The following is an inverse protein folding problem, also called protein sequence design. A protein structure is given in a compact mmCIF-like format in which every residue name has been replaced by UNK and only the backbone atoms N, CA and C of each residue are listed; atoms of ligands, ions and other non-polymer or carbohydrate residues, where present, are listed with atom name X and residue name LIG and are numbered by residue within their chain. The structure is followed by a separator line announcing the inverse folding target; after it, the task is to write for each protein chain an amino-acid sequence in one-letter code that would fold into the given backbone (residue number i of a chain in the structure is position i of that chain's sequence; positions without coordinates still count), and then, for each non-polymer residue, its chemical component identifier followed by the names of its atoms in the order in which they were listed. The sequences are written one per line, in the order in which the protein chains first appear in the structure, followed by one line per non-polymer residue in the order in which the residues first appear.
data_IF_202129094364
#
_entry.id   IF_202129094364
#
_cell.length_a   1.000
_cell.length_b   1.000
_cell.length_c   1.000
_cell.angle_alpha   90.00
_cell.angle_beta   90.00
_cell.angle_gamma   90.00
#
_symmetry.space_group_name_H-M   'P 1'
#
loop_
_entity.id
_entity.type
_entity.pdbx_description
1 polymer ?
#
# COMPACT_ATOMS: atom_id res chain seq x y z
N UNK A 1 13.64 1.96 -6.12
CA UNK A 1 13.76 1.57 -4.88
C UNK A 1 12.79 0.32 -4.91
N UNK A 2 13.55 -0.19 -4.10
CA UNK A 2 12.57 -1.31 -3.21
C UNK A 2 11.12 -1.73 -2.61
N UNK A 3 10.08 -1.89 -3.36
CA UNK A 3 8.77 -1.92 -3.27
C UNK A 3 7.99 -3.26 -3.07
N UNK A 4 7.69 -3.11 -1.48
CA UNK A 4 6.95 -4.13 -1.18
C UNK A 4 5.92 -4.55 -1.41
N UNK A 5 4.62 -5.22 -2.16
CA UNK A 5 3.58 -5.51 -1.99
C UNK A 5 2.60 -6.36 -1.51
N UNK A 6 1.98 -6.27 -0.75
CA UNK A 6 1.21 -7.02 0.18
C UNK A 6 -0.46 -7.12 -0.13
N UNK A 7 -0.86 -8.28 -1.12
CA UNK A 7 -2.18 -8.90 -0.62
C UNK A 7 -2.15 -9.63 0.74
N UNK A 8 -3.23 -9.20 1.43
CA UNK A 8 -3.85 -9.63 3.13
C UNK A 8 -4.80 -10.97 2.40
N UNK A 9 -4.75 -11.94 3.39
CA UNK A 9 -5.88 -12.98 3.74
C UNK A 9 -7.00 -12.14 3.18
N UNK A 10 -8.14 -13.02 3.38
CA UNK A 10 -9.33 -12.95 4.06
C UNK A 10 -9.79 -13.39 5.12
N UNK A 11 -10.66 -13.31 5.70
CA UNK A 11 -10.99 -13.85 7.34
C UNK A 11 -11.63 -14.90 7.72
N UNK A 12 -11.76 -15.67 6.31
CA UNK A 12 -12.56 -17.10 5.87
C UNK A 12 -12.26 -17.70 4.87
N UNK A 13 -11.99 -18.98 4.65
CA UNK A 13 -11.25 -19.73 3.52
C UNK A 13 -12.27 -19.67 2.68
N UNK A 14 -11.51 -19.12 1.41
CA UNK A 14 -11.79 -18.76 -0.21
C UNK A 14 -11.13 -19.82 -0.68
N UNK A 15 -12.15 -19.93 -2.01
CA UNK A 15 -11.06 -20.35 -3.11
C UNK A 15 -10.00 -19.37 -3.77
N UNK A 16 -8.74 -19.95 -4.36
CA UNK A 16 -7.87 -19.29 -4.71
C UNK A 16 -8.25 -17.98 -5.66
N UNK A 17 -8.88 -16.73 -5.40
CA UNK A 17 -8.62 -16.36 -6.73
C UNK A 17 -7.26 -15.58 -6.90
N UNK A 18 -7.67 -15.45 -8.47
CA UNK A 18 -6.38 -14.89 -9.46
C UNK A 18 -6.16 -13.08 -8.80
N UNK A 19 -4.99 -13.09 -8.25
CA UNK A 19 -4.36 -11.58 -7.90
C UNK A 19 -4.04 -10.83 -9.40
N UNK A 20 -4.71 -10.30 -9.47
CA UNK A 20 -4.90 -8.98 -10.98
C UNK A 20 -4.29 -7.58 -10.86
N UNK A 21 -5.22 -7.15 -9.72
CA UNK A 21 -4.49 -5.61 -9.29
C UNK A 21 -3.41 -5.10 -8.95
N UNK A 22 -2.59 -6.02 -7.87
CA UNK A 22 -1.05 -5.91 -7.28
C UNK A 22 0.58 -6.22 -8.78
N UNK A 23 -0.46 -7.14 -9.62
CA UNK A 23 0.10 -7.48 -10.57
C UNK A 23 0.77 -6.68 -11.58
N UNK A 24 0.12 -5.48 -11.86
CA UNK A 24 -0.03 -4.50 -12.94
C UNK A 24 0.43 -3.43 -12.45
N UNK A 25 0.84 -2.95 -10.73
CA UNK A 25 0.90 -1.95 -10.14
C UNK A 25 2.80 -2.60 -9.96
N UNK A 26 3.06 -3.57 -9.90
CA UNK A 26 4.31 -4.50 -9.88
C UNK A 26 5.05 -4.13 -10.67
N UNK A 27 4.02 -4.33 -12.12
CA UNK A 27 4.74 -4.34 -13.41
C UNK A 27 5.11 -2.65 -14.09
N UNK A 28 4.04 -2.06 -13.56
CA UNK A 28 3.89 -0.46 -13.90
C UNK A 28 5.58 0.11 -13.04
N UNK A 29 5.87 -0.15 -11.35
CA UNK A 29 7.03 0.03 -11.03
C UNK A 29 7.90 -0.36 -11.44
N UNK A 30 8.40 -1.86 -11.80
CA UNK A 30 9.28 -2.35 -12.68
C UNK A 30 9.57 -1.83 -13.66
N UNK A 31 8.72 -1.32 -14.69
CA UNK A 31 8.64 -0.61 -15.91
C UNK A 31 9.74 0.85 -15.56
N UNK A 32 10.00 1.32 -14.78
CA UNK A 32 10.29 2.27 -13.88
C UNK A 32 11.61 2.04 -13.13
N UNK A 33 11.91 1.14 -13.33
CA UNK A 33 13.07 0.65 -12.57
C UNK A 33 13.67 0.09 -11.06
N UNK A 34 12.35 0.24 -10.69
CA UNK A 34 12.17 -0.27 -9.48
C UNK A 34 12.06 -1.82 -8.47
N UNK A 35 12.72 -2.39 -7.92
CA UNK A 35 12.57 -3.76 -7.34
C UNK A 35 11.63 -3.96 -6.64
N UNK A 36 10.46 -4.98 -7.52
CA UNK A 36 9.49 -5.11 -6.60
C UNK A 36 9.16 -6.29 -6.35
N UNK A 37 8.77 -6.78 -5.11
CA UNK A 37 8.20 -7.98 -4.42
C UNK A 37 6.56 -7.66 -3.83
N UNK A 38 5.81 -9.17 -4.70
CA UNK A 38 4.55 -9.12 -4.10
C UNK A 38 4.23 -10.10 -3.10
N UNK A 39 4.06 -10.11 -2.20
CA UNK A 39 3.84 -10.86 -0.57
C UNK A 39 2.12 -11.39 -0.70
N UNK A 40 2.08 -12.41 -1.40
CA UNK A 40 0.45 -12.76 -1.34
C UNK A 40 -0.09 -14.15 -0.89
N UNK A 41 -0.80 -13.19 0.40
CA UNK A 41 -1.35 -14.70 1.61
C UNK A 41 -2.64 -14.79 1.26
N UNK A 42 -3.21 -14.73 0.05
CA UNK A 42 -4.79 -15.07 0.00
C UNK A 42 -4.34 -17.01 0.37
N UNK A 43 -3.52 -17.25 -0.10
CA UNK A 43 -3.88 -19.01 0.51
C UNK A 43 -3.12 -19.32 0.90
N UNK A 44 -2.60 -18.10 2.20
CA UNK A 44 -2.14 -18.53 3.48
C UNK A 44 -2.41 -17.62 4.73
N UNK A 45 -2.52 -18.38 5.21
CA UNK A 45 -3.04 -17.38 6.75
C UNK A 45 -2.37 -16.10 6.87
N UNK A 46 -2.44 -14.93 6.74
CA UNK A 46 -1.66 -13.83 7.53
C UNK A 46 -1.33 -13.52 8.72
N UNK A 47 0.31 -14.08 8.98
CA UNK A 47 0.89 -14.18 10.32
C UNK A 47 1.77 -12.77 10.32
N UNK A 48 1.96 -12.46 11.38
CA UNK A 48 3.32 -11.59 11.69
C UNK A 48 4.60 -11.85 11.39
N UNK A 49 4.59 -13.33 11.34
CA UNK A 49 6.24 -13.87 11.41
C UNK A 49 6.49 -13.19 9.76
N UNK A 50 5.68 -13.94 9.19
CA UNK A 50 5.61 -13.63 7.70
C UNK A 50 5.96 -12.61 7.48
N UNK A 51 5.34 -11.64 7.71
CA UNK A 51 5.81 -10.10 7.29
C UNK A 51 6.98 -9.70 7.88
N UNK A 52 7.47 -9.68 9.04
CA UNK A 52 8.44 -9.22 10.08
C UNK A 52 9.96 -10.51 8.79
N UNK A 53 9.55 -11.27 8.53
CA UNK A 53 10.71 -12.67 7.49
C UNK A 53 11.08 -11.70 5.95
N UNK A 54 9.67 -11.51 5.27
CA UNK A 54 9.58 -10.75 4.21
C UNK A 54 10.48 -9.41 4.49
N UNK A 55 10.42 -8.47 5.58
CA UNK A 55 10.54 -7.14 5.61
C UNK A 55 12.18 -7.31 5.91
N UNK A 56 12.56 -8.15 6.85
CA UNK A 56 14.31 -8.21 7.00
C UNK A 56 14.83 -9.07 6.11
N UNK A 57 14.16 -9.33 4.97
CA UNK A 57 14.88 -10.54 3.97
C UNK A 57 15.50 -9.21 3.02
N UNK A 58 13.92 -8.75 2.65
CA UNK A 58 13.90 -8.11 1.28
C UNK A 58 13.88 -5.91 1.64
N UNK A 59 14.26 -5.87 2.94
CA UNK A 59 13.95 -4.63 3.58
C UNK A 59 13.58 -3.44 2.60
N UNK A 60 11.98 -3.58 2.27
CA UNK A 60 11.76 -2.59 1.41
C UNK A 60 12.00 -1.13 1.94
N UNK A 61 11.32 -0.54 0.95
CA UNK A 61 11.65 1.10 0.88
C UNK A 61 10.54 1.61 0.96
N UNK A 62 9.73 1.33 0.66
CA UNK A 62 8.28 1.54 0.19
C UNK A 62 7.29 0.14 0.62
N UNK A 63 6.54 0.32 1.20
CA UNK A 63 5.08 -1.09 1.74
C UNK A 63 3.87 -0.66 1.11
N UNK A 64 3.57 -1.13 -0.30
CA UNK A 64 1.77 -1.18 -0.59
C UNK A 64 0.97 -2.09 0.04
N UNK A 65 -0.18 -1.70 0.62
CA UNK A 65 -1.59 -3.02 1.00
C UNK A 65 -2.77 -2.74 0.53
N UNK A 66 -2.72 -3.74 -0.56
CA UNK A 66 -4.10 -3.57 -0.18
C UNK A 66 -5.32 -3.88 0.28
N UNK A 67 -6.31 -2.98 0.12
CA UNK A 67 -7.39 -3.01 1.03
C UNK A 67 -9.16 -3.37 0.64
N UNK A 68 -9.57 -4.06 0.75
CA UNK A 68 -11.47 -4.26 0.49
C UNK A 68 -11.86 -4.40 1.84
N UNK A 69 -13.12 -4.04 2.25
CA UNK A 69 -13.82 -3.86 3.22
C UNK A 69 -13.75 -5.02 4.05
N UNK A 70 -13.89 -6.17 3.25
CA UNK A 70 -13.94 -7.64 3.88
C UNK A 70 -12.49 -8.07 4.94
N UNK A 71 -11.73 -7.61 4.48
CA UNK A 71 -10.30 -8.06 5.04
C UNK A 71 -9.30 -6.65 5.33
N UNK A 72 -9.95 -5.48 5.45
CA UNK A 72 -9.59 -4.52 6.05
C UNK A 72 -8.72 -4.50 7.55
N UNK A 73 -9.62 -4.82 8.17
CA UNK A 73 -9.36 -4.66 9.35
C UNK A 73 -7.37 -5.91 9.69
N UNK A 74 -7.63 -6.93 8.87
CA UNK A 74 -5.97 -7.63 8.96
C UNK A 74 -5.23 -7.01 7.72
N UNK A 75 -5.39 -5.77 6.67
CA UNK A 75 -4.58 -5.06 6.08
C UNK A 75 -3.96 -3.76 6.92
N UNK A 76 -5.22 -3.79 8.06
CA UNK A 76 -4.81 -2.66 9.28
C UNK A 76 -3.70 -2.85 10.37
N UNK A 77 -3.54 -4.87 10.74
CA UNK A 77 -2.66 -5.23 11.42
C UNK A 77 -1.17 -5.41 10.70
N UNK A 78 -1.17 -5.83 9.39
CA UNK A 78 -0.12 -5.79 8.80
C UNK A 78 0.64 -4.65 8.31
N UNK A 79 -0.04 -3.20 8.61
CA UNK A 79 0.23 -2.31 8.22
C UNK A 79 0.70 -1.91 9.91
N UNK A 80 0.29 -2.28 11.11
CA UNK A 80 0.87 -1.99 12.31
C UNK A 80 2.48 -3.12 12.61
N UNK A 81 2.33 -4.15 11.99
CA UNK A 81 3.92 -5.03 11.66
C UNK A 81 4.48 -4.60 11.29
N UNK A 82 4.73 -3.87 10.09
CA UNK A 82 5.23 -3.12 9.13
C UNK A 82 6.00 -1.97 9.81
N UNK A 83 5.10 -1.52 10.64
CA UNK A 83 5.52 -0.44 11.43
C UNK A 83 6.10 -0.42 12.48
N UNK A 84 6.47 -2.02 13.38
CA UNK A 84 6.76 -2.29 14.13
C UNK A 84 8.49 -2.45 13.47
N UNK A 85 8.19 -3.38 12.35
CA UNK A 85 9.52 -3.85 11.94
C UNK A 85 10.71 -2.42 11.68
N UNK A 86 9.87 -1.13 10.86
CA UNK A 86 10.41 -0.44 10.76
C UNK A 86 9.56 0.95 10.54
N UNK A 87 10.24 1.65 11.82
CA UNK A 87 9.43 2.84 11.72
C UNK A 87 9.23 3.74 10.77
N UNK A 88 10.52 3.96 10.12
CA UNK A 88 10.85 4.97 9.03
C UNK A 88 10.32 4.67 7.56
N UNK A 89 9.64 3.22 7.42
CA UNK A 89 9.39 2.73 5.89
C UNK A 89 7.66 3.14 5.85
N UNK A 90 7.46 3.98 4.23
CA UNK A 90 6.32 4.44 4.08
C UNK A 90 5.37 3.40 4.18
N UNK A 91 4.10 3.96 4.77
CA UNK A 91 3.23 2.39 4.38
C UNK A 91 1.77 2.89 3.65
N UNK A 92 1.84 2.49 2.41
CA UNK A 92 0.60 3.09 1.86
C UNK A 92 -0.04 2.09 1.30
N UNK A 93 -1.66 2.34 1.42
CA UNK A 93 -2.93 1.16 1.30
C UNK A 93 -3.32 1.80 0.09
N UNK A 94 -3.92 0.80 -0.66
CA UNK A 94 -4.72 0.94 -1.98
C UNK A 94 -6.22 0.26 -1.58
N UNK A 95 -6.82 0.14 -2.90
CA UNK A 95 -7.99 -0.45 -3.05
C UNK A 95 -9.66 0.09 -2.57
N UNK A 96 -10.16 -0.62 -2.54
CA UNK A 96 -11.79 -0.07 -2.84
C UNK A 96 -12.08 0.69 -1.31
N UNK A 97 -12.06 0.13 -0.26
CA UNK A 97 -12.21 0.41 1.16
C UNK A 97 -11.38 1.76 1.35
N UNK A 98 -10.48 2.06 1.39
CA UNK A 98 -9.59 3.07 1.90
C UNK A 98 -10.02 4.39 0.86
N UNK A 99 -10.43 4.15 -0.39
CA UNK A 99 -10.52 4.89 -1.34
C UNK A 99 -11.73 5.73 -0.85
N UNK A 100 -13.24 5.20 -0.53
CA UNK A 100 -14.20 5.31 0.10
C UNK A 100 -13.98 5.83 1.73
N UNK A 101 -13.21 5.51 2.38
CA UNK A 101 -13.20 5.25 3.71
C UNK A 101 -11.93 6.07 4.45
N UNK A 102 -11.12 7.75 3.50
CA UNK A 102 -10.38 7.89 3.22
C UNK A 102 -9.84 8.56 5.42
N UNK A 103 -10.53 9.30 5.60
CA UNK A 103 -10.89 10.18 6.73
C UNK A 103 -10.54 9.01 8.15
N UNK A 104 -11.72 8.29 7.94
CA UNK A 104 -11.54 6.79 8.63
C UNK A 104 -10.48 5.88 8.86
N UNK A 105 -9.48 5.82 7.72
CA UNK A 105 -8.86 4.88 7.63
C UNK A 105 -7.54 5.36 8.44
N UNK A 106 -7.53 6.82 8.05
CA UNK A 106 -6.59 7.28 8.78
C UNK A 106 -6.68 8.18 10.35
N UNK A 107 -8.11 7.91 10.73
CA UNK A 107 -8.21 8.07 12.04
C UNK A 107 -7.64 6.94 12.70
N UNK A 108 -8.11 5.72 12.56
CA UNK A 108 -7.89 4.59 13.31
C UNK A 108 -6.44 3.64 12.59
N UNK A 109 -6.18 4.22 11.61
CA UNK A 109 -4.95 3.60 11.81
C UNK A 109 -3.39 4.45 11.37
N UNK A 110 -2.73 4.88 12.71
CA UNK A 110 -1.60 5.61 12.49
C UNK A 110 -0.59 5.58 12.10
N UNK A 111 -0.23 4.07 11.89
CA UNK A 111 0.87 3.58 10.98
C UNK A 111 1.06 3.39 9.45
N UNK A 112 -0.42 4.21 9.02
CA UNK A 112 -0.76 4.66 7.47
C UNK A 112 -0.45 6.21 7.27
N UNK A 113 1.03 5.67 6.19
CA UNK A 113 0.86 7.40 5.63
C UNK A 113 0.35 8.26 4.65
N UNK A 114 0.06 7.06 3.80
CA UNK A 114 -0.28 7.47 2.52
C UNK A 114 -1.77 6.38 1.94
N UNK A 115 -2.67 7.14 1.51
CA UNK A 115 -3.63 6.15 0.57
C UNK A 115 -3.92 6.71 -0.79
N UNK A 116 -3.49 5.41 -1.84
CA UNK A 116 -3.66 5.51 -3.16
C UNK A 116 -5.23 5.29 -3.07
N UNK A 117 -5.31 6.77 -4.28
CA UNK A 117 -7.46 6.80 -4.26
C UNK A 117 -7.71 6.17 -5.83
N UNK A 118 -8.41 5.08 -5.57
CA UNK A 118 -9.00 4.35 -7.58
C UNK A 118 -7.64 3.53 -7.91
N UNK A 119 -7.58 4.03 -9.19
CA UNK A 119 -6.59 3.13 -9.67
C UNK A 119 -4.89 3.44 -9.35
N UNK A 120 -4.20 2.18 -8.31
CA UNK A 120 -2.64 2.73 -7.96
C UNK A 120 -1.70 2.56 -8.99
N UNK A 121 -1.35 2.35 -10.47
CA UNK A 121 -0.41 2.25 -11.16
C UNK A 121 0.30 3.68 -11.03
N UNK A 122 -0.25 4.44 -11.84
CA UNK A 122 0.55 5.98 -11.94
C UNK A 122 0.58 6.23 -10.58
N UNK A 123 -0.35 6.34 -9.52
CA UNK A 123 -0.15 7.08 -8.41
C UNK A 123 0.94 6.53 -7.42
N UNK A 124 1.06 5.07 -7.62
CA UNK A 124 2.34 4.76 -6.76
C UNK A 124 3.12 5.22 -7.45
N UNK A 125 3.65 5.23 -9.22
CA UNK A 125 4.74 5.60 -9.57
C UNK A 125 5.12 6.71 -9.28
N UNK A 126 4.28 7.76 -9.25
CA UNK A 126 4.25 9.11 -8.92
C UNK A 126 5.25 9.30 -7.17
N UNK A 127 4.51 8.25 -6.41
CA UNK A 127 4.63 8.15 -5.08
C UNK A 127 5.67 8.33 -4.89
N UNK A 128 6.31 7.30 -5.71
CA UNK A 128 7.67 6.49 -5.44
C UNK A 128 8.77 7.61 -5.89
N UNK A 129 8.58 7.93 -7.12
CA UNK A 129 9.08 9.34 -7.58
C UNK A 129 9.31 10.17 -6.64
N UNK A 130 8.34 10.83 -5.91
CA UNK A 130 8.26 11.79 -5.01
C UNK A 130 9.48 11.48 -3.63
N UNK A 131 9.05 9.76 -3.27
CA UNK A 131 9.77 9.84 -2.43
C UNK A 131 11.49 9.56 -2.71
N UNK A 132 11.93 9.77 -4.09
CA UNK A 132 12.76 9.34 -4.35
C UNK A 132 13.56 11.07 -4.36
N UNK A 133 12.70 12.00 -4.03
CA UNK A 133 12.97 13.45 -4.24
C UNK A 133 13.04 14.08 -5.92
N UNK A 134 12.54 13.61 -6.71
CA UNK A 134 12.61 13.42 -7.96
C UNK A 134 11.19 14.26 -8.59
N UNK A 135 10.18 14.19 -7.66
CA UNK A 135 8.66 14.82 -7.62
C UNK A 135 8.64 15.41 -6.48
N UNK A 136 7.65 16.63 -6.26
CA UNK A 136 6.66 17.46 -5.48
C UNK A 136 5.93 16.02 -4.57
N UNK A 137 5.51 16.27 -3.99
CA UNK A 137 4.20 14.84 -2.98
C UNK A 137 2.88 15.77 -3.61
N UNK A 138 2.88 17.42 -3.61
CA UNK A 138 1.73 17.57 -3.84
C UNK A 138 1.11 17.61 -5.37
N UNK A 139 2.38 17.39 -6.22
CA UNK A 139 2.30 17.14 -7.94
C UNK A 139 1.56 15.83 -7.80
N UNK A 140 1.89 14.77 -7.06
CA UNK A 140 1.54 13.08 -6.67
C UNK A 140 -0.31 13.61 -6.97
N UNK A 141 -0.86 12.69 -8.27
CA UNK A 141 -2.63 12.63 -8.34
C UNK A 141 -3.02 11.45 -7.87
N UNK A 142 -3.99 11.71 -6.94
CA UNK A 142 -4.96 11.01 -6.48
C UNK A 142 -4.28 10.31 -5.14
N UNK A 143 -3.77 10.67 -4.52
CA UNK A 143 -3.25 10.67 -3.34
C UNK A 143 -3.84 11.21 -2.26
N UNK A 144 -4.08 10.26 -1.09
CA UNK A 144 -4.23 11.44 0.43
C UNK A 144 -3.06 10.80 1.25
N UNK A 145 -3.16 12.29 2.07
CA UNK A 145 -1.74 12.19 3.20
C UNK A 145 -1.84 12.49 4.42
N UNK A 146 -1.34 12.26 5.19
CA UNK A 146 -1.50 12.81 6.66
C UNK A 146 -0.01 14.06 6.25
N UNK A 147 -0.62 15.34 6.64
CA UNK A 147 -0.14 16.45 6.56
C UNK A 147 -0.44 17.15 8.22
N UNK A 148 0.51 16.74 9.16
CA UNK A 148 0.36 16.90 10.26
C UNK A 148 -1.12 16.68 11.31
N UNK A 149 -1.89 17.25 11.53
CA UNK A 149 -3.26 17.13 12.11
C UNK A 149 -3.96 16.84 11.28
N UNK A 150 -4.04 17.23 9.71
CA UNK A 150 -4.74 17.23 9.29
C UNK A 150 -4.63 16.30 7.67
N UNK A 151 -5.35 16.06 6.76
CA UNK A 151 -5.53 15.17 5.62
C UNK A 151 -5.74 15.89 4.67
N UNK A 152 -4.34 15.60 3.75
CA UNK A 152 -4.50 16.04 2.43
C UNK A 152 -5.09 15.72 1.29
N UNK A 153 -5.77 15.78 0.55
CA UNK A 153 -6.13 14.70 -0.80
C UNK A 153 -5.24 15.93 -1.65
N UNK A 154 -4.47 15.06 -3.01
CA UNK A 154 -4.12 15.77 -4.21
C UNK A 154 -4.98 15.55 -5.11
N UNK A 155 -4.73 16.48 -6.13
CA UNK A 155 -5.40 16.30 -7.18
C UNK A 155 -6.17 15.00 -7.94
N UNK A 156 -7.75 15.12 -8.01
CA UNK A 156 -7.81 14.08 -8.68
C UNK A 156 -7.57 13.10 -10.13
N UNK A 157 -7.40 11.61 -10.46
CA UNK A 157 -6.92 11.17 -11.33
C UNK A 157 -7.91 10.70 -12.33
N UNK A 158 -7.88 10.78 -13.13
CA UNK A 158 -8.81 10.65 -14.45
C UNK A 158 -8.89 8.56 -14.54
N UNK A 159 -9.94 8.52 -15.09
CA UNK A 159 -10.21 7.05 -15.13
C UNK A 159 -9.27 6.63 -16.71
N UNK A 160 -8.53 5.97 -17.05
CA UNK A 160 -7.84 6.03 -18.29
C UNK A 160 -8.55 4.92 -18.66
#
# INVERSE_FOLDING_TARGET
MRVLLINPSYPFEEFPRLLVTLPYVASALRAEGHEVEILDLMLARTTPEKIERRMSRFRPQVVGITSVTLNHHIASAIAEVVRKCDGAVPVVMGGPHVSFAIEESFRDLPALDYIAINEGEHTMIELVRALEGRMDLRDVRGLALRDGDRIRRTGPRGYE
#
